data_IF_638509489221
#
_entry.id   IF_638509489221
#
_cell.length_a   1.000
_cell.length_b   1.000
_cell.length_c   1.000
_cell.angle_alpha   90.00
_cell.angle_beta   90.00
_cell.angle_gamma   90.00
#
_symmetry.space_group_name_H-M   'P 1'
#
loop_
_entity.id
_entity.type
_entity.pdbx_description
1 polymer ?
#
# COMPACT_ATOMS: atom_id res chain seq x y z
N UNK A 1 -7.06 4.18 -10.56
CA UNK A 1 -6.13 3.73 -9.81
C UNK A 1 -6.98 2.30 -9.37
N UNK A 2 -6.01 0.89 -9.12
CA UNK A 2 -6.43 0.38 -8.57
C UNK A 2 -6.80 0.27 -6.72
N UNK A 3 -7.79 -0.51 -6.20
CA UNK A 3 -6.99 -0.47 -4.94
C UNK A 3 -6.22 -0.76 -4.09
N UNK A 4 -5.40 0.54 -3.64
CA UNK A 4 -4.25 0.43 -2.99
C UNK A 4 -3.78 0.05 -1.67
N UNK A 5 -4.58 -0.99 -1.00
CA UNK A 5 -5.12 -1.53 0.34
C UNK A 5 -3.94 -1.92 1.03
N UNK A 6 -2.98 -2.72 -0.30
CA UNK A 6 -2.08 -3.98 0.23
C UNK A 6 -0.50 -3.22 -0.16
N UNK A 7 0.17 -2.89 0.44
CA UNK A 7 1.83 -2.60 -0.03
C UNK A 7 2.07 -3.88 -0.73
N UNK A 8 2.03 -5.02 -0.12
CA UNK A 8 2.46 -6.53 -0.84
C UNK A 8 1.99 -6.46 -2.55
N UNK A 9 0.93 -5.82 -2.79
CA UNK A 9 -0.15 -5.92 -4.03
C UNK A 9 -0.01 -5.04 -4.77
N UNK A 10 1.04 -4.03 -4.33
CA UNK A 10 1.21 -2.99 -5.23
C UNK A 10 2.97 -2.77 -5.81
N UNK A 11 3.72 -3.00 -4.42
CA UNK A 11 5.17 -2.88 -4.64
C UNK A 11 5.81 -4.14 -5.35
N UNK A 12 5.38 -5.53 -5.08
CA UNK A 12 6.07 -6.35 -5.64
C UNK A 12 5.75 -7.04 -7.02
N UNK A 13 4.52 -5.89 -7.64
CA UNK A 13 4.42 -5.94 -9.14
C UNK A 13 5.06 -5.09 -10.33
N UNK A 14 5.24 -3.14 -8.35
CA UNK A 14 5.91 -2.28 -9.40
C UNK A 14 7.63 -2.80 -9.57
N UNK A 15 8.17 -3.65 -8.41
CA UNK A 15 9.67 -3.54 -8.64
C UNK A 15 10.17 -4.71 -9.94
N UNK A 16 8.82 -5.53 -10.19
CA UNK A 16 8.95 -6.61 -11.55
C UNK A 16 8.74 -5.40 -12.37
N UNK A 17 7.80 -5.02 -12.84
CA UNK A 17 7.60 -3.93 -13.91
C UNK A 17 8.93 -2.94 -13.99
N UNK A 18 9.58 -2.75 -13.03
CA UNK A 18 11.16 -1.92 -13.25
C UNK A 18 12.18 -2.50 -13.75
N UNK A 19 11.88 -4.14 -13.30
CA UNK A 19 13.63 -4.76 -13.50
C UNK A 19 13.31 -5.45 -14.90
N UNK A 20 12.07 -5.77 -15.69
CA UNK A 20 11.91 -6.34 -16.96
C UNK A 20 11.71 -5.44 -18.11
N UNK A 21 12.33 -5.66 -18.77
CA UNK A 21 12.90 -4.88 -20.40
C UNK A 21 11.21 -5.51 -21.02
N UNK A 22 10.65 -4.84 -20.93
CA UNK A 22 9.12 -4.74 -21.63
C UNK A 22 9.28 -3.87 -22.51
N UNK A 23 8.94 -4.35 -24.06
CA UNK A 23 8.80 -3.64 -24.96
C UNK A 23 7.80 -2.10 -24.38
N UNK A 24 8.13 -0.92 -25.64
CA UNK A 24 6.38 -0.07 -24.95
C UNK A 24 6.31 0.41 -23.35
N UNK A 25 7.30 0.09 -22.74
CA UNK A 25 6.98 0.04 -20.93
C UNK A 25 6.81 1.87 -21.02
N UNK A 26 5.16 2.07 -20.08
CA UNK A 26 5.54 3.38 -19.40
C UNK A 26 6.79 3.45 -18.28
N UNK A 27 6.13 4.77 -17.77
CA UNK A 27 7.51 5.04 -16.57
C UNK A 27 6.71 4.39 -15.57
N UNK A 28 7.60 4.13 -14.38
CA UNK A 28 7.46 3.14 -12.97
C UNK A 28 6.42 3.79 -11.94
N UNK A 29 6.41 5.20 -12.33
CA UNK A 29 5.94 5.79 -11.02
C UNK A 29 6.26 6.26 -9.84
N UNK A 30 7.07 6.26 -9.66
CA UNK A 30 7.79 5.94 -8.25
C UNK A 30 7.50 7.47 -7.45
N UNK A 31 7.24 8.46 -8.18
CA UNK A 31 6.63 9.18 -7.40
C UNK A 31 5.01 9.56 -6.19
N UNK A 32 4.44 8.00 -6.96
CA UNK A 32 3.44 7.80 -6.35
C UNK A 32 3.55 6.07 -5.25
N UNK A 33 4.84 5.39 -5.62
CA UNK A 33 5.06 4.66 -5.41
C UNK A 33 4.77 4.00 -3.45
N UNK A 34 5.10 5.68 -2.84
CA UNK A 34 5.29 5.65 -1.37
C UNK A 34 3.71 5.43 -0.60
N UNK A 35 3.39 6.01 -1.19
CA UNK A 35 1.44 6.18 -0.78
C UNK A 35 0.89 4.43 -0.53
N UNK A 36 1.02 3.75 -1.88
CA UNK A 36 0.47 2.70 -1.20
C UNK A 36 0.70 1.74 -0.29
N UNK A 37 2.23 2.22 0.14
CA UNK A 37 2.69 1.63 1.19
C UNK A 37 1.97 2.31 2.43
N UNK A 38 2.86 3.48 2.28
CA UNK A 38 2.47 4.09 4.20
C UNK A 38 1.39 4.44 4.22
N UNK A 39 -0.18 4.67 3.77
CA UNK A 39 -0.95 4.59 3.43
C UNK A 39 -1.45 3.92 4.07
N UNK A 40 -1.89 2.41 3.44
CA UNK A 40 -2.34 1.34 3.96
C UNK A 40 -1.46 1.22 5.49
N UNK A 41 -0.50 0.92 6.08
CA UNK A 41 -0.15 0.80 7.06
C UNK A 41 -0.67 1.73 8.02
N UNK A 42 -0.26 2.77 8.01
CA UNK A 42 -0.74 3.92 8.95
C UNK A 42 -2.50 3.68 9.29
N UNK A 43 -2.67 3.68 8.16
CA UNK A 43 -4.42 3.22 8.52
C UNK A 43 -4.84 2.04 8.94
N UNK A 44 -4.34 0.47 8.77
CA UNK A 44 -4.27 -0.43 9.62
C UNK A 44 -4.03 0.01 10.82
N UNK A 45 -3.00 0.82 11.21
CA UNK A 45 -1.89 0.79 12.41
C UNK A 45 -3.24 1.72 13.51
N UNK A 46 -4.17 2.60 12.51
CA UNK A 46 -5.23 3.49 13.37
C UNK A 46 -6.42 2.71 13.44
N UNK A 47 -6.45 1.98 12.33
CA UNK A 47 -7.96 0.78 12.52
C UNK A 47 -8.02 -0.15 13.70
N UNK A 48 -6.94 -1.00 13.81
CA UNK A 48 -6.64 -1.80 14.84
C UNK A 48 -6.61 -0.64 16.28
N UNK A 49 -5.87 0.15 16.19
CA UNK A 49 -5.94 1.07 17.54
C UNK A 49 -7.68 1.31 17.76
N UNK A 50 -8.43 2.10 16.99
CA UNK A 50 -9.38 2.17 17.41
C UNK A 50 -10.48 1.41 17.58
N UNK A 51 -10.23 -0.08 17.19
CA UNK A 51 -10.88 -1.13 17.65
C UNK A 51 -10.31 -1.63 18.95
N UNK A 52 -9.33 -1.80 19.04
CA UNK A 52 -8.71 -2.17 20.34
C UNK A 52 -9.04 -1.82 21.56
N UNK A 53 -9.27 0.57 21.09
CA UNK A 53 -9.39 1.08 22.27
C UNK A 53 -11.11 0.59 22.34
N UNK A 54 -12.31 0.61 21.60
CA UNK A 54 -13.21 0.52 21.69
C UNK A 54 -13.25 -0.95 22.83
N UNK A 55 -12.98 -2.08 22.54
CA UNK A 55 -13.45 -3.21 22.52
C UNK A 55 -12.36 -3.43 24.05
N UNK A 56 -11.92 -2.36 24.26
CA UNK A 56 -10.94 -2.96 25.44
C UNK A 56 -11.39 -1.91 26.94
N UNK A 57 -12.02 -0.73 26.57
CA UNK A 57 -12.19 -0.04 27.39
C UNK A 57 -14.03 0.84 27.12
N UNK A 58 -14.50 0.83 26.02
CA UNK A 58 -15.80 1.17 26.00
C UNK A 58 -16.66 -0.24 26.30
N UNK A 59 -16.65 -1.61 25.67
CA UNK A 59 -17.34 -2.51 25.85
C UNK A 59 -16.82 -3.48 27.39
#
# INVERSE_FOLDING_TARGET
TGYAINPARDLGPRIVHALLPLKNKDDNDWSYSWIPVFGPIAGAGMAAFVYLFITRFCV
#
